data_IF_726646500041
#
_entry.id   IF_726646500041
#
_cell.length_a   1.000
_cell.length_b   1.000
_cell.length_c   1.000
_cell.angle_alpha   90.00
_cell.angle_beta   90.00
_cell.angle_gamma   90.00
#
_symmetry.space_group_name_H-M   'P 1'
#
loop_
_entity.id
_entity.type
_entity.pdbx_description
1 polymer ?
#
# COMPACT_ATOMS: atom_id res chain seq x y z
N UNK A 1 -22.97 6.75 0.37
CA UNK A 1 -22.14 6.92 -0.03
C UNK A 1 -20.99 6.68 0.29
N UNK A 2 -20.46 5.42 0.02
CA UNK A 2 -18.83 5.19 0.63
C UNK A 2 -17.87 6.58 -0.12
N UNK A 3 -17.35 7.59 0.93
CA UNK A 3 -16.33 8.37 0.61
C UNK A 3 -15.10 7.75 -0.13
N UNK A 4 -14.80 8.28 -0.85
CA UNK A 4 -13.31 7.67 -2.19
C UNK A 4 -12.14 7.99 -1.03
N UNK A 5 -11.75 7.14 -0.18
CA UNK A 5 -10.86 6.63 0.44
C UNK A 5 -9.02 6.29 -0.05
N UNK A 6 -9.34 6.34 -1.32
CA UNK A 6 -8.24 5.97 -2.27
C UNK A 6 -7.04 7.24 -2.19
N UNK A 7 -6.04 6.93 -1.83
CA UNK A 7 -4.55 7.74 -1.67
C UNK A 7 -5.23 7.80 0.21
N UNK A 8 -5.90 7.99 0.84
CA UNK A 8 -5.74 8.43 1.86
C UNK A 8 -4.28 6.83 2.79
N UNK A 9 -4.05 7.95 4.13
CA UNK A 9 -3.09 7.00 5.01
C UNK A 9 -4.05 6.07 5.58
N UNK A 10 -3.57 5.16 6.17
CA UNK A 10 -4.34 4.42 7.24
C UNK A 10 -2.93 3.89 8.47
N UNK A 11 -3.68 3.88 9.71
CA UNK A 11 -3.01 3.30 10.66
C UNK A 11 -3.70 2.24 10.42
N UNK A 12 -2.36 0.70 10.62
CA UNK A 12 -2.82 -0.63 10.67
C UNK A 12 -3.36 -0.96 12.11
N UNK A 13 -3.80 -1.53 12.57
CA UNK A 13 -4.31 -1.68 14.06
C UNK A 13 -4.19 -2.93 14.65
N UNK A 14 -3.76 -4.22 13.39
CA UNK A 14 -3.96 -5.73 13.59
C UNK A 14 -3.36 -6.48 12.76
N UNK A 15 -2.95 -7.61 13.20
CA UNK A 15 -2.00 -8.10 12.35
C UNK A 15 -0.54 -7.71 12.31
N UNK A 16 0.36 -8.47 11.71
CA UNK A 16 1.78 -8.06 11.76
C UNK A 16 2.27 -7.31 11.78
N UNK A 17 1.71 -5.64 11.14
CA UNK A 17 1.54 -4.80 10.83
C UNK A 17 1.17 -3.76 11.68
N UNK A 18 0.09 -4.30 12.73
CA UNK A 18 0.04 -2.86 13.72
C UNK A 18 1.09 -2.24 14.04
N UNK A 19 0.56 -1.12 14.23
CA UNK A 19 1.41 0.14 14.30
C UNK A 19 1.94 1.10 13.51
N UNK A 20 1.65 0.12 12.38
CA UNK A 20 2.81 0.85 11.11
C UNK A 20 1.20 1.75 10.35
N UNK A 21 1.43 2.50 9.45
CA UNK A 21 0.83 3.36 7.99
C UNK A 21 1.26 2.49 7.48
N UNK A 22 0.16 2.67 6.60
CA UNK A 22 -0.30 2.47 4.97
C UNK A 22 -0.59 3.41 4.31
N UNK A 23 -0.80 3.47 2.79
CA UNK A 23 -2.04 4.31 2.16
C UNK A 23 -3.10 3.26 1.31
N UNK A 24 -3.99 3.56 1.12
CA UNK A 24 -5.49 2.55 0.38
C UNK A 24 -5.15 3.02 -0.95
N UNK A 25 -4.83 2.03 -1.83
CA UNK A 25 -4.69 1.99 -3.53
C UNK A 25 -6.47 1.60 -4.01
N UNK A 26 -6.88 0.50 -3.10
CA UNK A 26 -8.36 0.48 -3.74
C UNK A 26 -9.02 -0.20 -2.50
N UNK A 27 -10.37 0.70 -2.37
CA UNK A 27 -11.36 -0.13 -1.65
C UNK A 27 -12.65 -1.35 -2.30
N UNK A 28 -12.36 -2.39 -1.87
CA UNK A 28 -13.15 -3.52 -2.40
C UNK A 28 -14.91 -3.77 -1.85
N UNK A 29 -15.68 -3.54 -1.97
CA UNK A 29 -16.64 -3.77 -1.38
C UNK A 29 -17.27 -5.35 -1.58
N UNK A 30 -17.22 -6.28 -1.23
CA UNK A 30 -17.43 -7.47 -0.89
C UNK A 30 -16.00 -8.81 -2.41
N UNK A 31 -15.34 -8.81 -1.83
CA UNK A 31 -14.38 -9.43 -1.79
C UNK A 31 -14.57 -10.98 -2.46
N UNK A 32 -15.17 -11.24 -3.84
CA UNK A 32 -15.16 -12.95 -4.13
C UNK A 32 -13.89 -13.36 -4.56
N UNK A 33 -12.63 -12.84 -3.92
CA UNK A 33 -11.44 -12.80 -3.78
C UNK A 33 -11.19 -14.07 -2.71
N UNK A 34 -12.02 -14.18 -1.97
CA UNK A 34 -11.80 -14.86 -0.53
C UNK A 34 -12.78 -15.78 -0.24
N UNK A 35 -13.74 -16.17 -1.18
CA UNK A 35 -14.54 -17.55 -0.54
C UNK A 35 -15.56 -17.20 0.89
N UNK A 36 -15.06 -16.15 1.38
CA UNK A 36 -15.07 -15.90 2.98
C UNK A 36 -16.39 -14.80 3.14
N UNK A 37 -17.28 -14.68 3.62
CA UNK A 37 -18.23 -13.76 4.18
C UNK A 37 -18.04 -12.28 3.85
N UNK A 38 -19.06 -11.56 3.69
CA UNK A 38 -19.03 -10.43 2.82
C UNK A 38 -18.25 -9.23 3.54
N UNK A 39 -17.20 -9.47 4.41
CA UNK A 39 -16.68 -7.96 4.39
C UNK A 39 -15.96 -7.14 2.70
N UNK A 40 -15.93 -5.76 3.69
CA UNK A 40 -15.07 -5.37 3.47
C UNK A 40 -13.78 -5.01 3.07
N UNK A 41 -12.71 -4.58 2.09
CA UNK A 41 -11.04 -4.52 2.41
C UNK A 41 -10.73 -3.25 1.72
N UNK A 42 -9.79 -2.99 2.04
CA UNK A 42 -8.62 -1.94 1.87
C UNK A 42 -7.43 -2.75 0.99
N UNK A 43 -7.06 -2.88 -0.30
CA UNK A 43 -5.84 -2.74 -0.45
C UNK A 43 -4.97 -2.16 -0.33
N UNK A 44 -3.87 -2.24 0.50
CA UNK A 44 -2.91 -1.15 1.40
C UNK A 44 -1.95 -1.19 0.53
N UNK A 45 -0.71 -0.41 0.76
CA UNK A 45 0.78 -0.04 0.07
C UNK A 45 1.10 -0.05 1.88
N UNK A 46 2.33 -0.88 1.63
CA UNK A 46 2.82 -0.36 2.86
C UNK A 46 4.63 -0.39 2.85
N UNK A 47 5.26 0.43 3.30
CA UNK A 47 6.52 0.73 2.91
C UNK A 47 7.30 0.31 4.28
N UNK A 48 8.66 -0.54 3.70
CA UNK A 48 9.43 -1.13 5.06
C UNK A 48 11.01 -0.29 4.39
N UNK A 49 11.39 -0.12 5.29
CA UNK A 49 12.62 0.41 5.35
C UNK A 49 13.71 -0.86 5.58
N UNK A 50 14.54 -1.37 4.64
CA UNK A 50 15.44 -2.46 5.00
C UNK A 50 16.83 -2.04 4.36
N UNK A 51 17.85 -1.94 5.00
CA UNK A 51 19.16 -1.97 5.63
C UNK A 51 19.80 -3.12 4.40
N UNK A 52 20.62 -2.77 2.89
CA UNK A 52 21.44 -3.83 2.48
C UNK A 52 23.02 -2.90 2.91
N UNK A 53 22.98 -4.48 2.98
CA UNK A 53 24.86 -3.82 2.83
C UNK A 53 25.25 -4.25 1.58
N UNK A 54 26.15 -2.88 1.51
CA UNK A 54 26.72 -2.27 0.54
C UNK A 54 27.98 -2.07 0.52
N UNK A 55 29.04 -3.45 -1.04
CA UNK A 55 30.68 -2.63 -0.68
C UNK A 55 30.97 -1.55 -1.56
N UNK A 56 31.52 -0.63 -1.28
CA UNK A 56 32.58 0.92 -1.67
C UNK A 56 33.54 0.45 -1.00
N UNK A 57 34.62 0.42 -2.18
CA UNK A 57 35.92 0.21 -1.94
C UNK A 57 35.89 0.43 -0.17
N UNK A 58 36.47 -0.99 0.43
CA UNK A 58 36.83 -1.04 1.57
C UNK A 58 36.10 -1.11 2.71
N UNK A 59 34.82 -0.28 2.58
CA UNK A 59 34.18 0.61 3.96
C UNK A 59 33.13 -0.28 3.46
N UNK A 60 32.68 -1.24 4.71
CA UNK A 60 30.92 -1.97 4.59
C UNK A 60 30.12 -0.39 4.90
N UNK A 61 29.06 -0.14 3.84
CA UNK A 61 28.25 1.06 4.07
C UNK A 61 27.21 0.16 4.15
N UNK A 62 25.60 0.85 4.95
CA UNK A 62 24.00 0.35 4.40
C UNK A 62 23.73 1.43 3.60
N UNK A 63 23.08 0.36 2.65
CA UNK A 63 22.14 1.17 2.22
C UNK A 63 20.97 1.57 2.55
N UNK A 64 19.84 2.04 2.04
CA UNK A 64 18.38 2.40 3.05
C UNK A 64 17.94 2.14 1.92
N UNK A 65 17.07 0.54 1.55
CA UNK A 65 15.89 0.92 0.55
C UNK A 65 15.18 0.80 1.34
N UNK A 66 13.96 1.16 0.01
CA UNK A 66 12.57 0.71 0.42
C UNK A 66 11.64 -0.61 0.00
N UNK A 67 11.27 -1.35 0.69
CA UNK A 67 10.41 -2.18 0.31
C UNK A 67 8.97 -2.16 0.60
N UNK A 68 8.61 -2.29 -0.90
CA UNK A 68 6.98 -1.78 -1.02
C UNK A 68 6.06 -3.44 -1.19
N UNK A 69 5.10 -3.51 -0.36
CA UNK A 69 4.24 -4.38 0.09
C UNK A 69 2.58 -3.84 -0.03
N UNK A 70 2.37 -4.81 -0.75
CA UNK A 70 0.62 -4.40 -1.38
C UNK A 70 -0.47 -6.15 -0.50
N UNK A 71 -1.12 -5.27 0.44
CA UNK A 71 -2.05 -6.44 1.64
C UNK A 71 -3.36 -5.78 1.21
N UNK A 72 -4.48 -6.91 0.98
CA UNK A 72 -5.72 -6.75 1.66
C UNK A 72 -6.06 -6.44 3.00
N UNK A 73 -6.80 -6.31 3.45
CA UNK A 73 -6.38 -5.81 4.98
C UNK A 73 -8.78 -5.45 5.05
N UNK A 74 -9.01 -5.98 6.29
CA UNK A 74 -10.33 -5.57 6.42
C UNK A 74 -10.50 -4.14 6.61
N UNK A 75 -11.37 -3.54 6.36
CA UNK A 75 -11.85 -2.28 6.68
C UNK A 75 -11.78 -1.85 8.10
N UNK A 76 -12.13 -2.52 8.95
CA UNK A 76 -11.89 -2.37 10.86
C UNK A 76 -11.09 -2.32 11.01
N UNK A 77 -9.56 -3.17 10.55
CA UNK A 77 -8.66 -3.37 10.82
C UNK A 77 -7.61 -2.05 11.07
N UNK A 78 -7.86 -0.83 10.81
CA UNK A 78 -7.32 0.38 9.70
C UNK A 78 -8.08 1.95 10.46
N UNK A 79 -7.26 2.66 10.90
CA UNK A 79 -7.90 3.87 11.28
C UNK A 79 -7.56 4.62 9.97
N UNK A 80 -8.74 4.84 9.20
CA UNK A 80 -8.41 6.12 7.96
C UNK A 80 -7.74 7.46 8.75
N UNK A 81 -7.04 8.50 8.09
CA UNK A 81 -6.61 9.16 8.49
C UNK A 81 -6.74 10.61 7.51
N UNK A 82 -6.99 12.13 7.77
CA UNK A 82 -6.53 12.85 7.08
C UNK A 82 -5.68 13.08 6.38
N UNK A 83 -5.05 12.51 5.50
CA UNK A 83 -3.84 12.69 5.33
C UNK A 83 -3.53 11.82 3.61
N UNK A 84 -3.08 12.47 2.69
CA UNK A 84 -3.17 11.38 1.50
C UNK A 84 -1.84 11.62 0.80
N UNK A 85 -1.63 10.12 0.19
CA UNK A 85 -0.42 10.45 -0.88
C UNK A 85 -0.71 11.09 -2.51
N UNK A 86 0.22 11.38 -3.14
CA UNK A 86 0.01 11.67 -4.29
C UNK A 86 -1.33 11.38 -5.05
N UNK A 87 -2.06 11.46 -6.18
CA UNK A 87 -3.12 10.51 -6.86
C UNK A 87 -2.03 9.95 -7.87
N UNK A 88 -0.64 10.43 -8.03
CA UNK A 88 0.06 9.58 -8.88
C UNK A 88 0.41 7.59 -8.61
N UNK A 89 0.02 7.79 -7.31
CA UNK A 89 0.58 6.63 -6.60
C UNK A 89 -0.85 5.77 -6.57
N UNK A 90 -2.26 6.16 -7.09
CA UNK A 90 -3.46 5.56 -7.18
C UNK A 90 -3.63 5.77 -8.55
N UNK A 91 -4.46 4.86 -8.86
CA UNK A 91 -5.36 4.76 -10.28
C UNK A 91 -6.80 4.16 -9.88
N UNK A 92 -7.76 4.65 -10.43
CA UNK A 92 -8.98 4.47 -10.60
C UNK A 92 -9.10 3.20 -11.04
N UNK A 93 -8.64 3.16 -12.56
CA UNK A 93 -8.51 2.21 -13.33
C UNK A 93 -7.94 0.90 -13.05
N UNK A 94 -7.21 0.73 -12.33
CA UNK A 94 -6.32 -0.52 -11.72
C UNK A 94 -6.75 -0.51 -10.17
N UNK A 95 -7.55 0.34 -9.71
CA UNK A 95 -8.64 0.26 -8.20
C UNK A 95 -9.59 -1.13 -8.81
N UNK A 96 -10.58 -0.70 -9.94
CA UNK A 96 -11.59 -1.19 -10.40
C UNK A 96 -11.19 -2.93 -11.42
N UNK A 97 -9.80 -2.97 -11.83
CA UNK A 97 -9.90 -3.86 -12.52
C UNK A 97 -9.20 -5.03 -11.24
N UNK A 98 -8.81 -4.92 -10.51
CA UNK A 98 -8.12 -5.38 -9.28
C UNK A 98 -9.45 -6.63 -8.34
N UNK A 99 -10.26 -5.75 -8.58
CA UNK A 99 -11.82 -6.54 -8.15
C UNK A 99 -11.95 -7.96 -8.82
N UNK A 100 -11.35 -7.94 -10.03
CA UNK A 100 -12.12 -9.03 -11.10
C UNK A 100 -11.45 -10.33 -10.35
N UNK A 101 -11.85 -11.41 -10.05
CA UNK A 101 -11.44 -12.72 -10.18
C UNK A 101 -10.42 -13.07 -11.19
N UNK A 102 -10.80 -13.17 -12.35
CA UNK A 102 -9.62 -13.78 -13.14
C UNK A 102 -8.12 -13.22 -13.49
N UNK A 103 -7.81 -11.70 -13.02
CA UNK A 103 -6.75 -10.94 -13.45
C UNK A 103 -6.19 -9.98 -12.24
N UNK A 104 -6.58 -10.41 -11.02
CA UNK A 104 -6.45 -9.53 -9.82
C UNK A 104 -5.01 -9.36 -10.01
N UNK A 105 -4.48 -10.47 -9.74
CA UNK A 105 -2.45 -11.06 -9.34
C UNK A 105 -2.21 -10.19 -10.41
N UNK A 106 -2.54 -9.89 -12.07
CA UNK A 106 -1.92 -9.35 -13.06
C UNK A 106 -1.80 -7.30 -12.74
N UNK A 107 -3.20 -7.24 -11.88
CA UNK A 107 -3.24 -5.92 -11.91
C UNK A 107 -2.77 -5.20 -10.53
N UNK A 108 -2.32 -6.33 -9.86
CA UNK A 108 -1.33 -6.30 -8.55
C UNK A 108 0.23 -6.00 -8.70
N UNK A 109 0.44 -6.71 -9.14
CA UNK A 109 1.66 -6.54 -9.92
C UNK A 109 2.08 -4.99 -10.55
N UNK A 110 0.95 -4.74 -11.58
CA UNK A 110 0.93 -3.31 -12.06
C UNK A 110 0.68 -2.29 -11.05
N UNK A 111 -0.10 -2.69 -10.62
CA UNK A 111 0.09 -1.50 -8.96
C UNK A 111 1.44 -1.04 -8.05
N UNK A 112 2.13 -2.87 -7.83
CA UNK A 112 3.67 -2.53 -7.07
C UNK A 112 4.58 -2.00 -8.24
N UNK A 113 4.00 -1.60 -9.83
CA UNK A 113 5.14 -1.19 -10.30
C UNK A 113 4.70 0.38 -10.16
N UNK A 114 3.30 0.88 -10.50
CA UNK A 114 2.89 2.19 -10.68
C UNK A 114 3.72 3.22 -8.84
N UNK A 115 3.45 1.95 -7.70
CA UNK A 115 4.15 2.92 -6.78
C UNK A 115 5.47 3.07 -6.73
N UNK A 116 6.06 2.19 -7.20
CA UNK A 116 7.49 1.87 -6.96
C UNK A 116 8.34 3.07 -8.28
N UNK A 117 7.45 3.45 -9.50
CA UNK A 117 7.92 4.45 -10.21
C UNK A 117 7.94 5.64 -9.74
N UNK A 118 6.71 5.89 -9.11
CA UNK A 118 6.54 7.28 -8.49
C UNK A 118 6.53 7.52 -7.10
N UNK A 119 7.23 6.69 -6.42
CA UNK A 119 7.44 6.53 -4.61
C UNK A 119 8.21 7.55 -4.69
N UNK A 120 9.20 8.49 -5.24
CA UNK A 120 9.73 9.99 -5.66
C UNK A 120 8.92 10.76 -4.88
N UNK A 121 7.71 10.90 -5.18
CA UNK A 121 6.96 12.01 -5.02
C UNK A 121 6.04 11.94 -4.01
N UNK A 122 6.38 11.18 -3.21
CA UNK A 122 6.11 11.41 -1.57
C UNK A 122 6.32 12.57 -0.83
N UNK A 123 5.84 13.34 -0.16
CA UNK A 123 6.43 14.32 0.25
C UNK A 123 7.25 13.98 1.99
N UNK A 124 8.05 14.54 2.01
CA UNK A 124 9.02 13.73 3.15
C UNK A 124 8.43 13.64 4.89
N UNK A 125 7.18 14.77 5.23
CA UNK A 125 6.62 14.72 5.83
C UNK A 125 5.46 13.29 5.99
N UNK A 126 4.73 13.02 4.96
CA UNK A 126 4.21 11.25 4.86
C UNK A 126 5.15 10.48 4.54
N UNK A 127 5.99 10.55 4.11
CA UNK A 127 6.81 9.46 3.84
C UNK A 127 7.80 9.03 5.26
N UNK A 128 7.67 10.22 6.68
CA UNK A 128 8.31 9.72 7.60
C UNK A 128 7.54 8.75 8.48
N UNK A 129 6.05 9.18 8.29
CA UNK A 129 4.94 8.05 8.86
C UNK A 129 4.76 6.92 8.35
N UNK A 130 5.08 6.61 7.24
CA UNK A 130 4.91 5.48 5.73
C UNK A 130 6.34 4.15 6.98
N UNK A 131 7.12 4.75 7.13
CA UNK A 131 8.40 4.31 7.42
C UNK A 131 8.40 3.66 9.16
#
# INVERSE_FOLDING_TARGET
MIKDLRGNLVLLNTGRFAGKYAFILSTAVDSKLTGEKGYRYFLTCIIRKHKKKGKMNKKSFFETKHKILLRYMNINHGLVINRKVPQSLVSNYLSEMIGHKLVGDIYLEKYHHLVKKNFKLIDTKTLHLLI
#
